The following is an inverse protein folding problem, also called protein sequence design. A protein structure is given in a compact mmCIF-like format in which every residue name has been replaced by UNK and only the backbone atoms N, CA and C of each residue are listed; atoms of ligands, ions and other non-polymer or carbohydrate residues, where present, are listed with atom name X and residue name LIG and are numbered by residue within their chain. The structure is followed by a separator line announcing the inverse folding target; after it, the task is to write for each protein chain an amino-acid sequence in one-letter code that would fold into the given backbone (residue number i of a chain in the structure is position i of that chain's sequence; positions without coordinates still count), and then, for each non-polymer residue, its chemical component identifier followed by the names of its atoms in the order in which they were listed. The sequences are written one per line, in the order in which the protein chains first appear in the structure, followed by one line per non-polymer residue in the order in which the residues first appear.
data_IF_143210203851
#
_entry.id   IF_143210203851
#
_cell.length_a   1.000
_cell.length_b   1.000
_cell.length_c   1.000
_cell.angle_alpha   90.00
_cell.angle_beta   90.00
_cell.angle_gamma   90.00
#
_symmetry.space_group_name_H-M   'P 1'
#
loop_
_entity.id
_entity.type
_entity.pdbx_description
1 polymer ?
#
# COMPACT_ATOMS: atom_id res chain seq x y z
N UNK A 1 9.63 5.18 22.03
CA UNK A 1 9.61 5.97 20.73
C UNK A 1 10.63 5.43 19.93
N UNK A 2 10.54 5.49 18.50
CA UNK A 2 11.08 4.53 17.24
C UNK A 2 13.13 4.68 17.44
N UNK A 3 13.02 6.37 17.90
CA UNK A 3 14.36 6.47 18.60
C UNK A 3 14.99 5.69 19.37
N UNK A 4 14.12 5.08 20.42
CA UNK A 4 14.49 4.02 21.50
C UNK A 4 15.67 3.18 21.43
N UNK A 5 15.05 2.46 19.69
CA UNK A 5 15.38 1.43 19.14
C UNK A 5 17.32 1.43 18.57
N UNK A 6 17.63 2.49 18.87
CA UNK A 6 18.64 2.82 18.25
C UNK A 6 19.74 2.39 17.28
N UNK A 7 18.94 2.13 15.96
CA UNK A 7 19.14 1.30 14.95
C UNK A 7 20.32 2.05 14.29
N UNK A 8 21.36 0.90 13.74
CA UNK A 8 22.26 0.75 12.99
C UNK A 8 22.18 0.78 11.21
N UNK A 9 22.99 1.31 10.15
CA UNK A 9 22.47 0.40 8.98
C UNK A 9 23.16 -0.47 9.32
N UNK A 10 22.15 -1.63 8.29
CA UNK A 10 22.35 -3.16 8.32
C UNK A 10 21.73 -3.48 8.99
N UNK A 11 20.66 -2.90 10.02
CA UNK A 11 19.61 -3.90 11.16
C UNK A 11 18.73 -4.50 10.47
N UNK A 12 18.36 -5.53 10.69
CA UNK A 12 17.29 -6.64 10.94
C UNK A 12 16.46 -6.94 12.03
N UNK A 13 15.15 -7.08 11.01
CA UNK A 13 13.64 -7.10 11.97
C UNK A 13 12.78 -7.81 11.21
N UNK A 14 11.83 -8.79 11.81
CA UNK A 14 10.80 -9.03 11.61
C UNK A 14 9.57 -8.46 12.12
N UNK A 15 8.63 -8.18 11.40
CA UNK A 15 7.38 -7.40 11.68
C UNK A 15 5.84 -8.53 11.26
N UNK A 16 5.75 -9.33 11.90
CA UNK A 16 4.55 -10.77 12.32
C UNK A 16 2.81 -9.16 12.06
N UNK A 17 2.38 -9.38 11.01
CA UNK A 17 1.19 -9.08 11.14
C UNK A 17 -0.19 -9.72 10.42
N UNK A 18 -1.46 -9.74 10.66
CA UNK A 18 -2.02 -10.77 10.63
C UNK A 18 -2.09 -11.94 11.02
N UNK A 19 -1.99 -12.34 12.56
CA UNK A 19 -1.80 -13.59 13.25
C UNK A 19 -2.86 -14.79 12.74
N UNK A 20 -3.36 -14.42 11.98
CA UNK A 20 -4.47 -15.57 11.21
C UNK A 20 -3.66 -16.08 10.14
N UNK A 21 -3.00 -15.11 9.32
CA UNK A 21 -2.34 -15.48 8.00
C UNK A 21 -0.78 -15.25 7.60
N UNK A 22 -0.33 -15.08 9.65
CA UNK A 22 0.94 -14.89 9.32
C UNK A 22 1.84 -13.95 8.73
N UNK A 23 1.32 -13.15 8.38
CA UNK A 23 2.35 -12.12 7.46
C UNK A 23 3.64 -11.40 7.96
N UNK A 24 4.98 -12.44 7.53
CA UNK A 24 6.15 -11.87 7.82
C UNK A 24 6.75 -10.87 7.00
N UNK A 25 7.16 -9.64 7.38
CA UNK A 25 7.77 -8.84 6.97
C UNK A 25 9.00 -8.67 7.40
N UNK A 26 10.18 -8.65 6.72
CA UNK A 26 11.17 -8.69 6.91
C UNK A 26 11.73 -6.95 6.21
N UNK A 27 12.12 -6.25 7.51
CA UNK A 27 12.78 -4.79 7.50
C UNK A 27 13.85 -5.23 7.69
N UNK A 28 14.42 -4.16 7.05
CA UNK A 28 15.68 -3.59 6.75
C UNK A 28 16.40 -2.05 6.95
N UNK A 29 16.81 -1.78 8.12
CA UNK A 29 17.62 -0.40 7.69
C UNK A 29 18.89 -0.46 6.95
N UNK A 30 18.53 0.18 5.57
CA UNK A 30 19.69 0.32 4.37
C UNK A 30 20.29 1.17 4.82
N UNK A 31 19.57 2.96 5.45
CA UNK A 31 20.47 3.98 4.98
C UNK A 31 19.77 4.92 6.16
N UNK A 32 20.94 5.73 6.84
CA UNK A 32 20.34 6.92 8.06
C UNK A 32 20.52 8.11 7.12
N UNK A 33 19.78 9.10 7.29
CA UNK A 33 19.75 10.54 6.78
C UNK A 33 19.64 11.61 7.48
N UNK A 34 20.73 12.01 8.07
CA UNK A 34 20.08 13.35 8.72
C UNK A 34 19.54 14.62 8.09
N UNK A 35 19.50 14.66 6.88
CA UNK A 35 18.56 15.47 6.05
C UNK A 35 16.80 15.58 5.95
N UNK A 36 16.54 16.85 7.18
CA UNK A 36 15.06 16.50 6.73
C UNK A 36 13.94 17.13 6.26
N UNK A 37 14.95 17.75 5.19
CA UNK A 37 14.27 18.52 3.94
C UNK A 37 12.70 17.75 3.52
N UNK A 38 12.53 16.22 3.30
CA UNK A 38 11.74 15.46 3.22
C UNK A 38 10.77 15.30 4.12
N UNK A 39 9.09 15.45 4.02
CA UNK A 39 8.54 15.00 4.75
C UNK A 39 7.99 13.26 4.69
N UNK A 40 8.52 12.82 5.45
CA UNK A 40 8.72 11.54 6.24
C UNK A 40 6.81 11.40 7.25
N UNK A 41 6.84 9.84 6.62
CA UNK A 41 6.96 8.99 5.75
C UNK A 41 6.29 9.50 4.30
N UNK A 42 7.16 8.32 3.47
CA UNK A 42 6.78 8.40 1.97
C UNK A 42 7.96 7.01 1.44
N UNK A 43 7.40 6.39 0.34
CA UNK A 43 7.66 5.57 -0.07
C UNK A 43 8.41 5.62 -1.98
N UNK A 44 9.39 5.15 -1.85
CA UNK A 44 10.81 5.75 -2.75
C UNK A 44 10.54 4.63 -4.03
N UNK A 45 10.34 3.28 -3.60
CA UNK A 45 10.04 2.46 -4.88
C UNK A 45 9.61 0.83 -3.73
N UNK A 46 8.99 0.11 -4.69
CA UNK A 46 8.70 -1.14 -4.42
C UNK A 46 8.00 -1.95 -5.53
N UNK A 47 7.25 -3.16 -5.25
CA UNK A 47 6.62 -4.38 -6.17
C UNK A 47 5.25 -4.35 -6.00
N UNK A 48 4.88 -4.84 -6.72
CA UNK A 48 3.26 -5.40 -6.71
C UNK A 48 2.91 -6.41 -5.81
N UNK A 49 2.15 -7.18 -5.66
CA UNK A 49 1.39 -7.95 -3.99
C UNK A 49 2.75 -9.06 -4.17
N UNK A 50 3.12 -9.25 -3.43
CA UNK A 50 3.92 -10.74 -3.78
C UNK A 50 2.99 -12.03 -3.95
N UNK A 51 3.52 -12.49 -4.62
CA UNK A 51 2.95 -13.90 -5.79
C UNK A 51 2.28 -13.25 -7.08
N UNK A 52 2.01 -12.00 -6.84
CA UNK A 52 1.25 -11.32 -8.18
C UNK A 52 1.77 -11.32 -9.23
N UNK A 53 1.27 -12.05 -10.39
CA UNK A 53 2.01 -12.16 -11.47
C UNK A 53 1.41 -11.13 -12.90
N UNK A 54 2.27 -10.63 -14.00
CA UNK A 54 1.94 -10.13 -14.98
C UNK A 54 0.61 -10.38 -15.71
N UNK A 55 -0.02 -11.87 -15.42
CA UNK A 55 -1.23 -11.94 -15.75
C UNK A 55 -2.32 -11.51 -15.30
N UNK A 56 -2.03 -11.83 -13.51
CA UNK A 56 -2.94 -11.20 -12.87
C UNK A 56 -3.35 -9.76 -12.73
N UNK A 57 -1.68 -8.80 -13.50
CA UNK A 57 -2.11 -7.51 -13.61
C UNK A 57 -3.05 -7.48 -14.96
N UNK A 58 -2.52 -7.71 -15.91
CA UNK A 58 -3.53 -7.72 -17.43
C UNK A 58 -4.71 -7.85 -17.21
N UNK A 59 -5.23 -9.13 -16.41
CA UNK A 59 -6.35 -9.43 -16.14
C UNK A 59 -7.34 -8.35 -15.13
N UNK A 60 -6.78 -8.19 -14.11
CA UNK A 60 -7.18 -7.08 -13.44
C UNK A 60 -7.18 -5.62 -14.52
N UNK A 61 -6.55 -5.28 -15.27
CA UNK A 61 -6.45 -3.86 -16.09
C UNK A 61 -7.02 -4.25 -17.08
N UNK A 62 -7.21 -5.14 -17.86
CA UNK A 62 -8.50 -5.77 -18.95
C UNK A 62 -10.00 -5.28 -17.93
N UNK A 63 -9.94 -6.24 -16.99
CA UNK A 63 -11.51 -5.52 -16.23
C UNK A 63 -11.63 -4.68 -16.16
N UNK A 64 -10.89 -3.95 -15.49
CA UNK A 64 -11.08 -2.14 -15.17
C UNK A 64 -11.50 -1.66 -16.61
N UNK A 65 -10.56 -1.61 -17.91
CA UNK A 65 -10.73 -1.00 -19.26
C UNK A 65 -12.53 -1.44 -20.01
N UNK A 66 -12.52 -2.87 -19.45
CA UNK A 66 -13.88 -3.22 -19.73
C UNK A 66 -14.93 -2.45 -18.94
N UNK A 67 -14.93 -2.16 -17.50
CA UNK A 67 -15.61 -1.41 -16.70
C UNK A 67 -16.03 -0.03 -17.13
N UNK A 68 -15.14 0.56 -17.54
CA UNK A 68 -15.03 1.70 -18.44
C UNK A 68 -15.77 1.82 -19.40
N UNK A 69 -15.14 0.86 -20.98
CA UNK A 69 -15.77 0.94 -21.96
C UNK A 69 -17.19 0.81 -21.65
N UNK A 70 -18.01 0.20 -21.20
CA UNK A 70 -19.51 -0.61 -20.75
C UNK A 70 -20.06 0.29 -20.32
N UNK A 71 -19.50 1.62 -19.30
CA UNK A 71 -20.21 2.50 -18.63
C UNK A 71 -20.99 3.17 -19.44
N UNK A 72 -22.15 3.37 -18.63
CA UNK A 72 -23.69 4.01 -19.55
C UNK A 72 -23.01 5.56 -18.68
N UNK A 73 -24.57 6.64 -19.11
CA UNK A 73 -24.81 7.72 -18.41
C UNK A 73 -25.73 7.18 -16.95
N UNK A 74 -25.97 6.66 -16.49
CA UNK A 74 -26.54 5.87 -15.51
C UNK A 74 -25.26 5.22 -14.02
N UNK A 75 -24.02 4.99 -14.64
CA UNK A 75 -22.65 4.54 -14.17
C UNK A 75 -22.32 5.67 -13.63
N UNK A 76 -21.82 4.53 -11.99
CA UNK A 76 -21.35 5.51 -11.18
C UNK A 76 -20.02 5.45 -10.88
N UNK A 77 -19.02 6.53 -10.74
CA UNK A 77 -17.58 6.53 -9.74
C UNK A 77 -17.52 4.94 -8.79
N UNK A 78 -18.87 5.32 -7.97
CA UNK A 78 -18.88 4.19 -7.30
C UNK A 78 -18.59 2.36 -7.52
N UNK A 79 -19.42 2.33 -9.51
CA UNK A 79 -19.24 1.04 -9.52
C UNK A 79 -17.58 0.75 -10.12
N UNK A 80 -17.51 1.46 -10.47
CA UNK A 80 -16.11 1.65 -11.51
C UNK A 80 -14.81 1.18 -10.09
N UNK A 81 -15.02 2.10 -9.14
CA UNK A 81 -13.89 1.93 -8.01
C UNK A 81 -13.68 0.67 -7.62
N UNK A 82 -14.25 -0.38 -7.26
CA UNK A 82 -13.79 -1.53 -7.02
C UNK A 82 -12.63 -1.91 -8.15
N UNK A 83 -13.01 -1.79 -9.39
CA UNK A 83 -11.59 -2.35 -10.60
C UNK A 83 -10.41 -1.50 -10.28
N UNK A 84 -10.66 -0.36 -10.15
CA UNK A 84 -9.50 0.41 -9.38
C UNK A 84 -8.48 -0.05 -8.56
N UNK A 85 -9.26 -0.88 -7.45
CA UNK A 85 -8.76 -0.96 -6.40
C UNK A 85 -8.34 -2.97 -6.35
N UNK A 86 -8.93 -3.40 -7.43
CA UNK A 86 -8.25 -4.91 -7.56
C UNK A 86 -7.41 -4.62 -8.02
N UNK A 87 -6.92 -3.39 -9.20
CA UNK A 87 -5.96 -3.21 -9.97
C UNK A 87 -4.41 -2.95 -9.02
N UNK A 88 -4.97 -1.73 -8.36
CA UNK A 88 -4.39 -1.04 -7.10
C UNK A 88 -3.68 -2.20 -6.48
N UNK A 89 -4.53 -3.67 -5.52
CA UNK A 89 -3.97 -4.64 -5.45
C UNK A 89 -2.99 -5.20 -6.00
N UNK A 90 -2.89 -5.83 -6.99
CA UNK A 90 -1.69 -6.32 -7.66
C UNK A 90 -0.64 -6.13 -7.81
N UNK A 91 -0.60 -4.62 -8.93
CA UNK A 91 0.21 -2.92 -8.88
C UNK A 91 0.38 -2.73 -8.06
N UNK A 92 1.81 -2.23 -7.84
CA UNK A 92 2.65 -1.46 -7.40
C UNK A 92 2.15 0.05 -8.17
N UNK A 93 1.36 0.51 -6.72
CA UNK A 93 1.22 2.45 -7.13
C UNK A 93 1.29 3.40 -6.07
N UNK A 94 3.04 3.37 -6.80
CA UNK A 94 3.61 4.59 -5.62
C UNK A 94 3.04 5.79 -5.54
N UNK A 95 2.33 6.60 -6.22
CA UNK A 95 2.00 7.30 -6.23
C UNK A 95 0.44 8.06 -5.49
N UNK A 96 -0.46 6.57 -5.14
CA UNK A 96 -1.66 6.54 -4.76
C UNK A 96 -1.02 6.37 -3.38
N UNK A 97 0.24 5.30 -3.15
CA UNK A 97 0.98 4.97 -1.66
C UNK A 97 1.04 6.47 -0.62
N UNK A 98 1.99 6.98 -1.50
CA UNK A 98 2.03 8.47 -1.36
C UNK A 98 1.56 9.90 -1.06
N UNK A 99 0.71 9.50 -1.76
CA UNK A 99 -1.00 10.26 -1.57
C UNK A 99 -1.69 9.81 -0.11
N UNK A 100 -1.42 8.48 0.02
CA UNK A 100 -2.52 8.05 1.34
C UNK A 100 -1.11 8.73 2.59
N UNK A 101 -0.31 8.02 2.07
CA UNK A 101 0.91 8.29 3.15
C UNK A 101 1.09 9.99 4.23
N UNK A 102 0.78 11.00 3.25
CA UNK A 102 0.49 12.23 3.30
C UNK A 102 -0.13 12.63 4.13
N UNK A 103 -1.29 11.83 4.12
CA UNK A 103 -2.29 12.06 5.43
C UNK A 103 -2.40 11.63 6.73
N UNK A 104 -1.10 10.82 6.49
CA UNK A 104 -1.34 9.91 8.02
C UNK A 104 -0.69 11.09 8.87
N UNK A 105 -1.39 10.89 10.09
CA UNK A 105 -1.08 11.82 11.78
C UNK A 105 -0.11 10.84 12.31
N UNK A 106 0.73 10.63 12.47
CA UNK A 106 1.61 9.95 13.29
C UNK A 106 1.73 10.32 14.80
N UNK A 107 0.84 11.30 15.39
CA UNK A 107 0.82 12.04 16.18
C UNK A 107 -0.47 11.39 17.30
N UNK A 108 -0.97 10.54 16.45
CA UNK A 108 -2.43 10.18 16.66
C UNK A 108 -1.96 8.97 17.51
N UNK A 109 -2.08 9.01 18.57
CA UNK A 109 -2.07 7.45 19.64
C UNK A 109 -3.58 6.25 18.96
N UNK A 110 -4.12 6.71 17.89
CA UNK A 110 -4.73 5.54 16.71
C UNK A 110 -4.14 5.98 15.43
N UNK A 111 -3.38 5.01 14.68
CA UNK A 111 -3.10 4.94 13.82
C UNK A 111 -4.62 4.77 12.69
N UNK A 112 -4.94 5.83 11.92
CA UNK A 112 -6.11 5.58 11.24
C UNK A 112 -6.27 4.31 10.40
N UNK A 113 -7.67 3.82 10.78
CA UNK A 113 -8.15 2.46 10.14
C UNK A 113 -7.79 2.66 8.34
N UNK A 114 -7.79 3.57 8.17
CA UNK A 114 -7.69 4.09 6.44
C UNK A 114 -6.63 3.29 5.75
N UNK A 115 -5.53 2.53 6.49
CA UNK A 115 -4.41 2.39 5.80
C UNK A 115 -4.81 0.55 5.51
N UNK A 116 -5.71 -0.28 6.28
CA UNK A 116 -5.80 -1.52 6.97
C UNK A 116 -6.95 -1.30 6.03
N UNK A 117 -6.83 -1.42 4.57
CA UNK A 117 -8.40 -1.88 3.82
C UNK A 117 -7.99 -3.67 3.09
N UNK A 118 -8.46 -4.50 4.08
CA UNK A 118 -7.92 -6.12 4.08
C UNK A 118 -9.93 -6.09 3.48
N UNK A 119 -10.18 -6.02 2.82
CA UNK A 119 -11.49 -5.82 1.81
C UNK A 119 -12.52 -7.05 2.57
N UNK A 120 -13.01 -6.91 3.40
CA UNK A 120 -14.04 -8.16 3.49
C UNK A 120 -15.33 -7.79 2.75
N UNK A 121 -15.29 -8.63 1.74
CA UNK A 121 -16.24 -8.47 0.57
C UNK A 121 -16.84 -9.98 1.65
N UNK A 122 -18.51 -10.25 2.12
CA UNK A 122 -19.30 -10.73 2.42
C UNK A 122 -20.57 -10.90 1.35
#
# INVERSE_FOLDING_TARGET
MIDDFAFDAGDRFTYEYNFFEHWLHDIRVEAIYENSTLKAPFCISGHGMPGATAADEFDKTLAFLEAIVNADDETTVGEIRPFADDLDAVRFNRHKINRQLSRLDLASPVLEPEVIWLGRRR
#
